data_IF_284628717911
#
_entry.id   IF_284628717911
#
_cell.length_a   1.000
_cell.length_b   1.000
_cell.length_c   1.000
_cell.angle_alpha   90.00
_cell.angle_beta   90.00
_cell.angle_gamma   90.00
#
_symmetry.space_group_name_H-M   'P 1'
#
loop_
_entity.id
_entity.type
_entity.pdbx_description
1 polymer ?
#
# COMPACT_ATOMS: atom_id res chain seq x y z
N UNK A 1 21.11 -9.58 7.86
CA UNK A 1 21.58 -8.14 6.96
C UNK A 1 20.91 -7.52 6.62
N UNK A 2 20.13 -8.34 4.75
CA UNK A 2 19.45 -7.01 4.40
C UNK A 2 18.42 -7.26 4.56
N UNK A 3 17.47 -8.53 4.74
CA UNK A 3 16.43 -8.66 5.09
C UNK A 3 15.85 -7.95 6.48
N UNK A 4 16.82 -8.10 7.79
CA UNK A 4 16.53 -7.33 8.88
C UNK A 4 16.76 -5.68 8.43
N UNK A 5 17.53 -5.15 7.99
CA UNK A 5 16.99 -4.24 7.30
C UNK A 5 15.98 -3.13 6.69
N UNK A 6 15.28 -4.52 5.55
CA UNK A 6 14.26 -4.24 5.21
C UNK A 6 12.74 -4.34 6.35
N UNK A 7 13.36 -5.24 7.39
CA UNK A 7 12.20 -4.70 8.11
C UNK A 7 12.05 -3.80 8.85
N UNK A 8 13.28 -3.57 9.27
CA UNK A 8 13.37 -1.72 10.00
C UNK A 8 12.87 -0.89 9.38
N UNK A 9 13.38 -1.21 8.14
CA UNK A 9 12.40 0.06 7.37
C UNK A 9 11.39 0.03 7.32
N UNK A 10 10.51 -1.14 6.90
CA UNK A 10 8.85 -1.32 7.23
C UNK A 10 8.16 -0.85 8.46
N UNK A 11 8.98 -0.43 9.45
CA UNK A 11 9.04 -0.49 10.94
C UNK A 11 8.50 1.26 10.54
N UNK A 12 8.39 2.10 10.35
CA UNK A 12 8.31 3.41 9.49
C UNK A 12 7.41 3.54 8.94
N UNK A 13 6.72 2.82 8.47
CA UNK A 13 5.60 2.46 7.21
C UNK A 13 4.24 2.21 8.30
N UNK A 14 3.05 2.76 7.65
CA UNK A 14 1.75 1.96 8.03
C UNK A 14 0.96 2.04 7.07
N UNK A 15 0.37 0.55 7.15
CA UNK A 15 -0.52 0.63 5.88
C UNK A 15 -1.78 0.46 6.37
N UNK A 16 -2.49 1.43 5.13
CA UNK A 16 -3.88 1.97 5.81
C UNK A 16 -4.56 1.20 4.25
N UNK A 17 -5.74 0.45 4.99
CA UNK A 17 -6.23 -0.30 3.53
C UNK A 17 -8.26 -0.18 4.58
N UNK A 18 -9.06 -0.63 3.57
CA UNK A 18 -10.52 -0.31 3.51
C UNK A 18 -10.91 -1.93 4.07
N UNK A 19 -12.03 -2.35 4.67
CA UNK A 19 -12.20 -3.54 5.31
C UNK A 19 -12.70 -4.00 4.05
N UNK A 20 -12.62 -5.59 4.11
CA UNK A 20 -12.71 -6.79 3.16
C UNK A 20 -13.67 -6.89 2.77
N UNK A 21 -15.01 -6.32 3.03
CA UNK A 21 -16.36 -6.77 2.79
C UNK A 21 -16.74 -5.81 1.66
N UNK A 22 -15.95 -4.42 1.48
CA UNK A 22 -15.72 -3.27 0.37
C UNK A 22 -15.51 -3.83 -0.79
N UNK A 23 -14.37 -5.64 -1.21
CA UNK A 23 -13.96 -5.42 -2.06
C UNK A 23 -14.34 -5.91 -3.25
N UNK A 24 -14.36 -5.44 -4.17
CA UNK A 24 -14.77 -5.39 -5.54
C UNK A 24 -14.17 -6.13 -6.52
N UNK A 25 -15.37 -6.89 -7.57
CA UNK A 25 -14.83 -7.50 -8.17
C UNK A 25 -15.09 -7.32 -9.77
N UNK A 26 -15.99 -6.17 -10.11
CA UNK A 26 -16.32 -5.63 -11.45
C UNK A 26 -16.51 -4.40 -11.44
N UNK A 27 -16.62 -3.58 -12.42
CA UNK A 27 -16.80 -2.49 -12.89
C UNK A 27 -15.48 -1.77 -13.40
N UNK A 28 -15.97 0.00 -13.04
CA UNK A 28 -14.53 0.53 -12.89
C UNK A 28 -15.19 1.51 -12.21
N UNK A 29 -13.96 1.77 -11.33
CA UNK A 29 -13.91 2.26 -9.71
C UNK A 29 -12.80 3.22 -9.72
N UNK A 30 -12.85 4.85 -8.71
CA UNK A 30 -11.61 5.56 -8.86
C UNK A 30 -11.81 6.31 -7.00
N UNK A 31 -11.15 6.45 -6.63
CA UNK A 31 -10.97 7.02 -5.32
C UNK A 31 -10.12 8.07 -5.48
N UNK A 32 -10.22 8.98 -4.34
CA UNK A 32 -8.82 10.53 -4.19
C UNK A 32 -8.56 9.95 -2.78
N UNK A 33 -7.54 10.93 -2.76
CA UNK A 33 -6.44 10.79 -1.79
C UNK A 33 -5.71 12.24 -1.67
N UNK A 34 -6.12 13.35 -0.78
CA UNK A 34 -5.69 14.09 -0.36
C UNK A 34 -4.22 14.10 0.59
N UNK A 35 -2.94 14.76 0.07
CA UNK A 35 -1.59 14.48 0.73
C UNK A 35 -1.52 15.92 1.25
N UNK A 36 -1.63 16.20 2.67
CA UNK A 36 -1.26 17.13 3.35
C UNK A 36 -0.21 17.68 4.05
N UNK A 37 1.03 16.38 3.96
CA UNK A 37 2.14 16.88 3.72
C UNK A 37 3.15 15.69 3.28
N UNK A 38 3.86 16.52 2.78
CA UNK A 38 4.85 15.96 1.65
C UNK A 38 5.94 14.64 2.05
N UNK A 39 5.68 14.17 1.73
CA UNK A 39 6.92 12.77 2.15
C UNK A 39 6.64 11.48 1.70
N UNK A 40 7.57 10.40 1.94
CA UNK A 40 7.12 9.08 1.05
C UNK A 40 5.86 8.09 1.17
N UNK A 41 4.82 8.29 0.42
CA UNK A 41 3.72 8.29 0.43
C UNK A 41 3.48 7.32 -1.34
N UNK A 42 2.92 5.60 -0.69
CA UNK A 42 2.15 4.82 -1.71
C UNK A 42 1.04 5.08 -1.91
N UNK A 43 0.18 5.17 -2.94
CA UNK A 43 -1.16 5.00 -3.38
C UNK A 43 -1.63 3.92 -3.98
N UNK A 44 -3.23 3.44 -3.85
CA UNK A 44 -3.13 2.27 -5.11
C UNK A 44 -4.40 1.11 -4.34
N UNK A 45 -4.34 0.07 -5.11
CA UNK A 45 -5.09 -0.90 -4.87
C UNK A 45 -4.11 -1.81 -4.39
N UNK A 46 -4.93 -3.06 -4.09
CA UNK A 46 -4.30 -4.35 -3.02
C UNK A 46 -5.79 -5.27 -3.14
N UNK A 47 -5.05 -7.08 -3.40
CA UNK A 47 -5.76 -7.63 -3.11
C UNK A 47 -6.40 -7.72 -1.63
N UNK A 48 -7.62 -8.21 -1.09
CA UNK A 48 -8.20 -8.13 -0.32
C UNK A 48 -8.04 -8.81 1.14
N UNK A 49 -7.42 -9.62 0.59
CA UNK A 49 -6.36 -10.58 1.54
C UNK A 49 -5.04 -10.50 1.16
N UNK A 50 -4.37 -9.24 0.54
CA UNK A 50 -3.32 -8.81 0.97
C UNK A 50 -2.91 -9.51 2.34
N UNK A 51 -1.21 -10.04 2.53
CA UNK A 51 -0.76 -9.69 3.56
C UNK A 51 -0.19 -8.88 4.32
N UNK A 52 -0.06 -8.63 5.59
CA UNK A 52 0.22 -7.61 6.00
C UNK A 52 1.95 -7.82 5.83
N UNK A 53 2.62 -6.40 6.27
CA UNK A 53 4.06 -6.53 6.52
C UNK A 53 5.32 -6.37 5.22
N UNK A 54 4.73 -6.09 4.34
CA UNK A 54 5.13 -6.12 3.20
C UNK A 54 4.98 -4.17 2.38
N UNK A 55 5.84 -3.59 1.62
CA UNK A 55 5.65 -1.78 0.97
C UNK A 55 4.95 -2.01 0.15
N UNK A 56 3.61 -1.44 -0.01
CA UNK A 56 3.12 -1.20 -0.81
C UNK A 56 4.24 -0.60 -2.09
N UNK A 57 3.53 -2.00 -3.51
CA UNK A 57 4.00 -2.30 -4.81
C UNK A 57 5.27 -2.42 -4.89
N UNK A 58 5.89 -3.74 -3.93
CA UNK A 58 6.47 -4.74 -3.89
C UNK A 58 6.71 -6.17 -3.74
N UNK A 59 5.15 -6.48 -3.67
CA UNK A 59 5.19 -7.78 -4.18
C UNK A 59 3.74 -8.13 -5.00
N UNK A 60 2.84 -9.35 -5.57
CA UNK A 60 2.19 -9.63 -6.45
C UNK A 60 0.82 -9.52 -6.09
N UNK A 61 0.58 -8.75 -4.70
CA UNK A 61 -0.76 -8.48 -4.26
C UNK A 61 -1.27 -7.13 -4.18
N UNK A 62 -0.42 -6.04 -4.42
CA UNK A 62 -0.37 -4.28 -4.34
C UNK A 62 -0.07 -3.90 -5.79
N UNK A 63 -0.55 -2.61 -6.04
CA UNK A 63 -0.23 -2.24 -6.74
C UNK A 63 -0.38 -0.57 -6.59
N UNK A 64 0.59 0.07 -6.35
CA UNK A 64 0.49 1.01 -5.72
C UNK A 64 1.16 2.60 -6.92
N UNK A 65 1.08 3.63 -6.70
CA UNK A 65 1.83 4.59 -7.61
C UNK A 65 2.60 5.36 -6.57
N UNK A 66 4.03 5.43 -6.19
CA UNK A 66 4.59 6.21 -5.10
C UNK A 66 5.02 7.59 -5.60
N UNK A 67 4.35 8.49 -5.10
CA UNK A 67 4.46 9.96 -5.05
C UNK A 67 5.37 10.46 -5.19
N UNK A 68 6.16 10.21 -3.97
CA UNK A 68 7.73 10.99 -3.90
C UNK A 68 8.43 10.73 -4.79
N UNK A 69 9.31 9.57 -4.97
CA UNK A 69 10.36 9.11 -5.54
C UNK A 69 10.11 9.07 -7.11
#
# INVERSE_FOLDING_TARGET
LLLEASRLKQQYFRTYRVEKHYAVSSGKWYFECQILTAGPIRVGWARADCPPGNMLGNDDCTWAFDGYN
#
